data_IF_928902951755
#
_entry.id   IF_928902951755
#
_cell.length_a   1.000
_cell.length_b   1.000
_cell.length_c   1.000
_cell.angle_alpha   90.00
_cell.angle_beta   90.00
_cell.angle_gamma   90.00
#
_symmetry.space_group_name_H-M   'P 1'
#
loop_
_entity.id
_entity.type
_entity.pdbx_description
1 polymer ?
#
# COMPACT_ATOMS: atom_id res chain seq x y z
N UNK A 1 -0.36 26.31 2.72
CA UNK A 1 0.41 25.05 2.66
C UNK A 1 0.74 23.59 1.54
N UNK A 2 1.85 23.76 1.07
CA UNK A 2 1.48 22.48 -0.58
C UNK A 2 1.71 21.11 0.32
N UNK A 3 0.73 20.95 -0.46
CA UNK A 3 0.22 19.39 -0.45
C UNK A 3 1.10 18.10 -0.59
N UNK A 4 1.99 17.73 0.50
CA UNK A 4 3.00 16.79 -0.24
C UNK A 4 2.38 15.51 -0.36
N UNK A 5 2.24 15.48 -2.40
CA UNK A 5 1.40 13.80 -2.66
C UNK A 5 3.11 13.29 -3.17
N UNK A 6 2.56 11.96 -3.60
CA UNK A 6 3.41 11.44 -4.25
C UNK A 6 2.64 11.65 -6.03
N UNK A 7 3.63 10.96 -6.87
CA UNK A 7 3.27 11.15 -7.97
C UNK A 7 2.02 10.12 -8.71
N UNK A 8 0.95 10.21 -9.51
CA UNK A 8 0.17 10.08 -9.72
C UNK A 8 0.39 8.12 -9.85
N UNK A 9 -0.18 7.38 -9.22
CA UNK A 9 -0.55 6.02 -8.98
C UNK A 9 0.82 4.96 -9.16
N UNK A 10 1.65 5.94 -8.60
CA UNK A 10 3.70 5.56 -7.58
C UNK A 10 2.55 4.11 -6.18
N UNK A 11 1.84 4.76 -5.65
CA UNK A 11 1.85 4.09 -4.51
C UNK A 11 1.14 2.44 -4.31
N UNK A 12 2.28 1.59 -4.08
CA UNK A 12 1.87 0.38 -3.93
C UNK A 12 0.09 -0.42 -3.50
N UNK A 13 -0.59 0.76 -3.43
CA UNK A 13 -1.97 0.84 -3.72
C UNK A 13 -2.94 -0.17 -5.04
N UNK A 14 -3.19 -1.25 -4.28
CA UNK A 14 -4.15 -2.14 -4.85
C UNK A 14 -5.89 -2.52 -4.44
N UNK A 15 -7.00 -1.84 -5.26
CA UNK A 15 -8.00 -2.25 -4.63
C UNK A 15 -9.06 -2.86 -5.92
N UNK A 16 -9.66 -4.23 -5.49
CA UNK A 16 -10.73 -4.85 -5.87
C UNK A 16 -11.75 -4.75 -5.77
N UNK A 17 -12.32 -3.66 -6.39
CA UNK A 17 -14.11 -3.81 -6.21
C UNK A 17 -15.07 -4.78 -6.11
N UNK A 18 -14.50 -5.78 -6.78
CA UNK A 18 -15.67 -7.17 -6.72
C UNK A 18 -15.84 -7.10 -5.34
N UNK A 19 -14.58 -7.14 -4.43
CA UNK A 19 -14.28 -7.54 -2.77
C UNK A 19 -14.66 -7.04 -2.56
N UNK A 20 -15.33 -5.39 -2.48
CA UNK A 20 -15.78 -4.57 -1.60
C UNK A 20 -17.43 -4.62 -1.38
N UNK A 21 -17.62 -4.75 -0.27
CA UNK A 21 -19.02 -5.25 0.12
C UNK A 21 -19.29 -3.17 1.03
N UNK A 22 -18.49 -2.32 0.87
CA UNK A 22 -19.21 -1.07 1.27
C UNK A 22 -19.55 -0.79 3.07
N UNK A 23 -18.66 -1.71 3.69
CA UNK A 23 -18.51 -1.67 5.13
C UNK A 23 -17.47 -0.07 5.47
N UNK A 24 -17.33 0.76 4.51
CA UNK A 24 -16.64 2.03 4.63
C UNK A 24 -15.24 1.89 5.74
N UNK A 25 -14.89 0.80 6.35
CA UNK A 25 -13.82 0.68 7.50
C UNK A 25 -12.47 1.83 7.07
N UNK A 26 -12.32 1.09 5.19
CA UNK A 26 -11.04 1.68 4.11
C UNK A 26 -11.29 3.37 4.75
N UNK A 27 -12.43 4.17 4.98
CA UNK A 27 -12.66 5.38 4.48
C UNK A 27 -12.36 5.99 6.49
N UNK A 28 -13.24 5.39 7.22
CA UNK A 28 -12.46 5.57 8.84
C UNK A 28 -10.97 5.73 9.15
N UNK A 29 -10.49 4.97 8.76
CA UNK A 29 -9.31 4.32 9.63
C UNK A 29 -8.06 5.35 8.50
N UNK A 30 -8.49 5.33 7.32
CA UNK A 30 -7.27 6.57 6.62
C UNK A 30 -6.65 7.67 6.87
N UNK A 31 -5.84 7.57 7.22
CA UNK A 31 -5.48 9.79 7.69
C UNK A 31 -5.05 10.11 6.60
N UNK A 32 -5.35 10.16 5.49
CA UNK A 32 -4.68 10.52 4.39
C UNK A 32 -6.15 10.89 3.23
N UNK A 33 -7.15 10.17 3.73
CA UNK A 33 -8.71 10.24 2.85
C UNK A 33 -8.75 9.75 1.83
N UNK A 34 -7.43 8.68 1.76
CA UNK A 34 -7.22 8.05 -0.12
C UNK A 34 -8.86 7.62 -0.64
N UNK A 35 -9.78 6.76 0.45
CA UNK A 35 -11.22 6.58 -0.33
C UNK A 35 -12.00 7.49 -0.12
N UNK A 36 -13.22 7.19 -0.93
CA UNK A 36 -14.59 8.00 -0.30
C UNK A 36 -15.78 6.61 -0.76
N UNK A 37 -16.92 6.99 -0.66
CA UNK A 37 -17.99 5.88 -1.15
C UNK A 37 -18.63 6.67 -2.23
N UNK A 38 -18.51 6.00 -2.83
CA UNK A 38 -19.51 6.18 -4.11
C UNK A 38 -20.59 4.69 -4.78
N UNK A 39 -21.98 5.41 -3.97
CA UNK A 39 -22.80 4.45 -3.57
C UNK A 39 -22.89 4.00 -3.05
N UNK A 40 -22.68 1.96 -2.91
CA UNK A 40 -22.50 1.18 -1.94
C UNK A 40 -21.58 0.85 -2.25
N UNK A 41 -20.26 1.04 -2.76
CA UNK A 41 -18.92 0.64 -2.29
C UNK A 41 -17.81 1.84 -2.23
N UNK A 42 -16.52 1.59 -1.80
CA UNK A 42 -15.70 2.37 -1.98
C UNK A 42 -15.12 2.67 -3.44
N UNK A 43 -14.39 3.62 -2.99
CA UNK A 43 -13.70 4.25 -4.64
C UNK A 43 -12.60 4.84 -4.05
N UNK A 44 -11.59 4.37 -5.20
CA UNK A 44 -10.31 5.22 -4.78
C UNK A 44 -10.38 6.92 -4.97
N UNK A 45 -10.33 7.88 -4.32
CA UNK A 45 -10.70 9.52 -4.46
C UNK A 45 -9.23 9.71 -5.07
N UNK A 46 -8.00 9.17 -4.40
CA UNK A 46 -6.50 9.68 -4.40
C UNK A 46 -5.82 8.94 -3.65
N UNK A 47 -4.94 8.25 -5.19
CA UNK A 47 -3.66 7.43 -5.26
C UNK A 47 -2.68 8.30 -4.63
N UNK A 48 -2.28 8.82 -5.18
CA UNK A 48 -0.97 10.48 -4.58
C UNK A 48 -1.32 10.82 -3.29
N UNK A 49 -2.18 10.29 -2.58
CA UNK A 49 -2.13 10.70 -1.08
C UNK A 49 -2.19 9.60 -0.43
N UNK A 50 -2.00 8.42 -0.70
CA UNK A 50 -1.40 7.08 -0.13
C UNK A 50 -0.26 7.38 0.56
N UNK A 51 -0.22 7.20 1.49
CA UNK A 51 1.18 7.26 2.05
C UNK A 51 1.52 5.56 2.63
N UNK A 52 0.96 4.52 2.11
CA UNK A 52 1.16 3.10 2.26
C UNK A 52 1.14 2.34 3.72
N UNK A 53 0.55 3.24 4.35
CA UNK A 53 0.43 2.97 6.01
C UNK A 53 -0.21 1.58 6.22
N UNK A 54 -0.56 1.15 5.67
CA UNK A 54 -1.51 -0.37 5.54
C UNK A 54 -2.92 -0.53 6.39
N UNK A 55 -3.33 1.03 7.09
CA UNK A 55 -4.09 0.47 7.93
C UNK A 55 -5.66 0.36 7.18
N UNK A 56 -6.12 0.54 5.99
CA UNK A 56 -7.07 0.00 5.11
C UNK A 56 -6.91 -1.35 5.05
N UNK A 57 -5.67 -1.70 4.14
CA UNK A 57 -5.80 -3.25 4.17
C UNK A 57 -6.08 -3.83 5.71
N UNK A 58 -5.27 -3.69 6.53
CA UNK A 58 -5.46 -4.60 7.85
C UNK A 58 -7.20 -4.49 8.46
N UNK A 59 -7.84 -2.90 8.09
CA UNK A 59 -9.23 -3.42 8.40
C UNK A 59 -10.01 -3.84 7.31
N UNK A 60 -9.48 -4.11 6.14
CA UNK A 60 -10.39 -4.92 5.05
C UNK A 60 -10.60 -6.26 5.51
N UNK A 61 -11.95 -6.95 6.42
CA UNK A 61 -12.20 -8.38 6.85
C UNK A 61 -12.11 -9.02 4.92
N UNK A 62 -12.83 -8.20 3.95
CA UNK A 62 -13.28 -8.99 2.52
C UNK A 62 -12.04 -9.10 2.00
N UNK A 63 -10.49 -8.62 2.26
CA UNK A 63 -9.31 -8.34 1.20
C UNK A 63 -9.68 -7.70 0.09
N UNK A 64 -10.37 -6.98 0.21
CA UNK A 64 -11.07 -5.84 -1.10
C UNK A 64 -9.65 -4.96 -1.19
N UNK A 65 -8.80 -4.83 -0.51
CA UNK A 65 -7.58 -3.58 -0.59
C UNK A 65 -6.24 -4.12 -0.21
N UNK A 66 -5.50 -4.01 -1.13
CA UNK A 66 -3.52 -4.59 -1.09
C UNK A 66 -2.86 -3.41 -0.39
N UNK A 67 -2.24 -3.46 0.38
CA UNK A 67 -0.97 -2.22 0.01
C UNK A 67 0.63 -2.61 0.53
N UNK A 68 1.23 -2.76 -0.06
CA UNK A 68 3.06 -3.08 0.26
C UNK A 68 3.29 -1.60 1.01
N UNK A 69 4.05 -2.48 2.19
CA UNK A 69 3.87 -1.64 3.61
C UNK A 69 5.48 -1.57 3.46
N UNK A 70 5.98 -0.19 3.64
CA UNK A 70 7.30 0.26 4.00
C UNK A 70 8.44 0.10 2.97
N UNK A 71 9.53 0.74 2.70
CA UNK A 71 10.72 0.70 2.03
C UNK A 71 11.11 -0.82 1.85
N UNK A 72 11.28 -0.89 0.42
CA UNK A 72 11.72 -2.75 0.26
C UNK A 72 12.74 -2.88 1.03
N UNK A 73 14.09 -1.77 0.95
CA UNK A 73 15.31 -1.79 2.18
C UNK A 73 15.04 -2.50 3.08
N UNK A 74 14.30 -1.74 3.94
CA UNK A 74 13.97 -2.33 5.11
C UNK A 74 13.15 -3.90 5.61
N UNK A 75 12.60 -4.16 4.23
CA UNK A 75 12.17 -5.59 4.22
C UNK A 75 13.07 -6.59 3.96
N UNK A 76 13.94 -6.68 3.24
CA UNK A 76 15.18 -7.06 3.10
C UNK A 76 16.29 -7.16 3.98
N UNK A 77 16.49 -6.31 4.85
CA UNK A 77 17.21 -6.17 6.28
C UNK A 77 16.39 -6.95 7.20
N UNK A 78 15.24 -6.62 8.06
CA UNK A 78 14.42 -7.66 8.76
C UNK A 78 13.84 -8.98 8.06
N UNK A 79 14.00 -9.18 7.09
CA UNK A 79 13.79 -10.32 6.25
C UNK A 79 15.60 -11.74 6.25
N UNK A 80 16.46 -10.69 6.68
CA UNK A 80 17.83 -11.35 6.26
C UNK A 80 17.80 -11.97 7.71
N UNK A 81 17.90 -13.10 7.94
CA UNK A 81 18.73 -14.27 9.55
C UNK A 81 20.14 -14.09 9.62
N UNK A 82 20.48 -12.38 10.25
CA UNK A 82 21.75 -12.10 10.48
C UNK A 82 22.70 -11.87 9.65
N UNK A 83 22.54 -12.13 7.80
CA UNK A 83 23.14 -11.88 7.05
C UNK A 83 22.84 -10.15 6.54
N UNK A 84 24.54 -9.88 6.25
CA UNK A 84 24.41 -8.19 5.51
C UNK A 84 23.67 -8.44 4.35
N UNK A 85 22.16 -7.73 4.32
CA UNK A 85 21.69 -7.55 2.58
C UNK A 85 22.93 -6.45 1.69
N UNK A 86 22.91 -7.29 1.03
CA UNK A 86 24.32 -6.72 0.06
C UNK A 86 23.11 -5.63 -1.21
N UNK A 87 23.96 -4.53 -1.71
CA UNK A 87 23.38 -3.62 -2.29
C UNK A 87 23.78 -4.72 -3.82
N UNK A 88 22.55 -5.10 -4.42
CA UNK A 88 22.34 -5.99 -5.58
C UNK A 88 22.28 -5.33 -7.02
N UNK A 89 22.61 -4.96 -8.14
CA UNK A 89 21.70 -4.76 -9.34
C UNK A 89 21.07 -6.39 -9.42
N UNK A 90 20.30 -6.71 -9.29
CA UNK A 90 19.63 -8.22 -8.97
C UNK A 90 18.98 -8.59 -10.83
N UNK A 91 19.70 -9.61 -11.12
CA UNK A 91 19.59 -10.45 -12.80
C UNK A 91 18.10 -10.95 -12.33
N UNK A 92 17.85 -11.52 -11.45
CA UNK A 92 16.60 -12.38 -11.93
C UNK A 92 15.12 -11.58 -10.88
N UNK A 93 13.99 -12.03 -11.47
CA UNK A 93 12.70 -11.40 -11.33
C UNK A 93 12.19 -11.69 -9.87
N UNK A 94 12.76 -11.59 -8.54
CA UNK A 94 12.44 -11.91 -7.20
C UNK A 94 13.52 -12.13 -6.30
N UNK A 95 14.49 -11.34 -6.80
CA UNK A 95 15.12 -10.96 -5.06
C UNK A 95 15.48 -9.43 -5.72
N UNK A 96 15.03 -8.55 -4.32
CA UNK A 96 15.02 -6.92 -4.27
C UNK A 96 16.63 -6.88 -4.92
N UNK A 97 16.42 -5.21 -4.64
CA UNK A 97 18.01 -4.61 -4.52
C UNK A 97 18.72 -4.73 -3.58
N UNK A 98 18.33 -5.49 -2.43
CA UNK A 98 18.64 -5.77 -1.48
C UNK A 98 19.05 -7.21 -1.29
N UNK A 99 19.43 -8.34 -1.46
CA UNK A 99 19.62 -9.55 -1.12
C UNK A 99 20.65 -10.49 -0.77
#
# INVERSE_FOLDING_TARGET
MKQLRYVENIAALKYNQNKCTGCEMCVKVCPRNVFVMEGKKAKVADHGACIECGACMVNCAYGAINVETGPGCAAAILGSKGGKAECGCGDDKNTGCCG
#
